data_IF_324767773914
#
_entry.id   IF_324767773914
#
_cell.length_a   1.000
_cell.length_b   1.000
_cell.length_c   1.000
_cell.angle_alpha   90.00
_cell.angle_beta   90.00
_cell.angle_gamma   90.00
#
_symmetry.space_group_name_H-M   'P 1'
#
loop_
_entity.id
_entity.type
_entity.pdbx_description
1 polymer ?
#
# COMPACT_ATOMS: atom_id res chain seq x y z
N UNK A 1 -3.89 -2.47 6.27
CA UNK A 1 -3.09 -2.98 7.40
C UNK A 1 -3.75 -3.83 8.19
N UNK A 2 -3.65 -5.08 9.00
CA UNK A 2 -4.21 -5.95 10.06
C UNK A 2 -4.94 -4.39 11.45
N UNK A 3 -5.42 -4.51 11.43
CA UNK A 3 -6.56 -3.20 12.67
C UNK A 3 -6.57 -3.71 13.84
N UNK A 4 -6.45 -4.99 14.10
CA UNK A 4 -7.33 -5.82 15.03
C UNK A 4 -7.58 -7.49 14.95
N UNK A 5 -7.47 -8.00 16.23
CA UNK A 5 -7.77 -9.58 16.39
C UNK A 5 -8.67 -10.11 15.40
N UNK A 6 -9.19 -9.65 15.30
CA UNK A 6 -10.98 -9.89 14.41
C UNK A 6 -10.20 -10.36 13.00
N UNK A 7 -9.29 -8.88 12.48
CA UNK A 7 -8.83 -9.07 11.20
C UNK A 7 -7.76 -10.23 11.04
N UNK A 8 -6.92 -9.98 12.13
CA UNK A 8 -5.85 -11.12 12.30
C UNK A 8 -6.23 -12.87 11.55
N UNK A 9 -7.28 -13.01 13.19
CA UNK A 9 -7.72 -14.23 12.57
C UNK A 9 -8.65 -14.55 11.44
N UNK A 10 -8.68 -14.06 10.86
CA UNK A 10 -9.11 -14.59 9.70
C UNK A 10 -8.72 -14.75 8.48
N UNK A 11 -6.92 -14.81 8.81
CA UNK A 11 -5.60 -15.25 7.77
C UNK A 11 -5.42 -16.59 8.26
N UNK A 12 -4.91 -17.09 7.55
CA UNK A 12 -4.25 -18.72 7.44
C UNK A 12 -3.35 -18.38 7.80
N UNK A 13 -2.57 -18.23 8.66
CA UNK A 13 -1.36 -18.10 9.83
C UNK A 13 -0.98 -19.56 9.81
N UNK A 14 -0.16 -20.01 9.52
CA UNK A 14 0.93 -21.03 9.52
C UNK A 14 2.13 -20.96 10.46
N UNK A 15 2.86 -21.76 11.36
CA UNK A 15 4.21 -22.08 12.20
C UNK A 15 5.07 -22.04 11.48
N UNK A 16 6.02 -20.87 11.07
CA UNK A 16 6.85 -20.95 10.52
C UNK A 16 8.04 -21.95 10.10
N UNK A 17 8.65 -22.37 11.27
CA UNK A 17 9.40 -24.09 11.41
C UNK A 17 8.29 -25.08 10.40
N UNK A 18 7.29 -25.41 10.71
CA UNK A 18 6.68 -26.33 10.52
C UNK A 18 5.67 -26.28 9.32
N UNK A 19 5.20 -25.84 8.86
CA UNK A 19 4.10 -24.50 8.14
C UNK A 19 3.17 -25.55 8.41
N UNK A 20 2.55 -25.88 9.83
CA UNK A 20 1.23 -26.25 10.04
C UNK A 20 0.23 -25.05 10.39
N UNK A 21 -1.10 -25.29 10.47
CA UNK A 21 -1.83 -24.57 10.50
C UNK A 21 -1.95 -23.67 11.93
N UNK A 22 -1.96 -22.29 12.06
CA UNK A 22 -1.84 -22.07 13.39
C UNK A 22 -3.23 -21.68 14.16
N UNK A 23 -3.91 -22.27 15.43
CA UNK A 23 -4.81 -21.80 15.81
C UNK A 23 -5.64 -20.49 15.97
N UNK A 24 -7.04 -20.20 16.04
CA UNK A 24 -7.12 -18.57 16.58
C UNK A 24 -6.56 -18.14 17.49
N UNK A 25 -6.37 -19.15 18.84
CA UNK A 25 -5.71 -18.32 19.98
C UNK A 25 -3.92 -17.91 19.74
N UNK A 26 -3.57 -18.64 18.86
CA UNK A 26 -2.10 -18.93 18.47
C UNK A 26 -2.11 -17.51 17.48
N UNK A 27 -2.90 -17.27 16.77
CA UNK A 27 -2.70 -16.05 15.99
C UNK A 27 -3.29 -14.95 17.08
N UNK A 28 -4.15 -14.60 17.66
CA UNK A 28 -4.37 -13.92 18.89
C UNK A 28 -3.42 -13.44 19.90
N UNK A 29 -2.90 -14.11 20.49
CA UNK A 29 -1.50 -14.14 21.22
C UNK A 29 -0.37 -13.46 20.54
N UNK A 30 -0.17 -14.13 19.43
CA UNK A 30 1.22 -13.36 18.79
C UNK A 30 0.59 -11.69 18.14
N UNK A 31 -0.58 -11.94 17.82
CA UNK A 31 -0.55 -9.94 17.20
C UNK A 31 -1.14 -9.25 18.36
N UNK A 32 -1.06 -9.79 19.34
CA UNK A 32 -1.27 -9.17 20.52
C UNK A 32 0.09 -8.55 21.09
N UNK A 33 0.78 -9.62 21.31
CA UNK A 33 2.65 -9.40 21.79
C UNK A 33 3.13 -8.61 20.92
N UNK A 34 2.87 -8.43 19.09
CA UNK A 34 3.33 -7.77 18.38
C UNK A 34 2.62 -6.05 18.32
N UNK A 35 1.56 -6.20 18.69
CA UNK A 35 0.59 -4.97 18.77
C UNK A 35 1.25 -4.27 20.41
N UNK A 36 1.73 -4.76 20.98
CA UNK A 36 2.44 -3.99 22.46
C UNK A 36 3.48 -3.68 22.17
N UNK A 37 4.40 -3.54 21.15
CA UNK A 37 5.56 -3.22 20.65
C UNK A 37 5.31 -1.80 20.66
N UNK A 38 6.84 -0.86 20.73
CA UNK A 38 6.97 0.14 20.28
C UNK A 38 6.79 0.16 18.74
N UNK A 39 6.64 1.18 18.04
CA UNK A 39 6.04 1.44 16.84
C UNK A 39 6.52 2.72 16.03
N UNK A 40 6.70 2.91 14.99
CA UNK A 40 7.00 4.18 14.45
C UNK A 40 8.50 4.45 13.23
N UNK A 41 8.56 5.61 13.02
CA UNK A 41 9.99 5.76 12.09
C UNK A 41 11.35 4.48 12.50
N UNK A 42 11.46 4.93 14.10
CA UNK A 42 12.44 4.10 14.77
C UNK A 42 12.11 3.15 15.17
N UNK A 43 11.31 2.38 14.23
CA UNK A 43 10.84 0.88 14.93
C UNK A 43 11.02 -0.03 13.46
N UNK A 44 12.18 -0.71 13.17
CA UNK A 44 12.03 -1.33 11.33
C UNK A 44 11.73 -2.25 11.54
N UNK A 45 11.03 -3.22 10.84
CA UNK A 45 10.07 -4.39 10.87
C UNK A 45 11.25 -5.59 10.95
N UNK A 46 12.49 -5.48 11.23
CA UNK A 46 13.26 -6.39 11.46
C UNK A 46 13.38 -6.88 13.13
N UNK A 47 13.35 -5.74 13.88
CA UNK A 47 12.76 -5.58 15.28
C UNK A 47 11.60 -6.29 15.55
N UNK A 48 10.43 -6.63 15.13
CA UNK A 48 9.98 -7.54 15.03
C UNK A 48 9.72 -8.91 15.21
N UNK A 49 10.81 -9.28 14.25
CA UNK A 49 11.35 -11.13 13.80
C UNK A 49 10.99 -11.60 15.16
N UNK A 50 11.84 -11.25 16.19
CA UNK A 50 11.82 -12.06 17.29
C UNK A 50 10.53 -12.11 18.14
N UNK A 51 9.50 -11.71 17.84
CA UNK A 51 8.36 -11.75 18.40
C UNK A 51 7.41 -12.39 17.67
N UNK A 52 7.94 -13.27 16.35
CA UNK A 52 6.82 -13.73 15.58
C UNK A 52 7.64 -15.15 15.26
N UNK A 53 6.02 -15.90 15.31
CA UNK A 53 6.68 -17.54 15.04
C UNK A 53 5.68 -17.90 13.69
N UNK A 54 4.95 -16.74 13.87
CA UNK A 54 3.52 -17.33 12.55
C UNK A 54 3.85 -16.46 11.34
N UNK A 55 3.85 -17.06 9.88
CA UNK A 55 3.94 -16.45 9.04
C UNK A 55 2.47 -16.70 8.03
N UNK A 56 2.16 -16.11 6.94
CA UNK A 56 1.75 -15.86 5.92
C UNK A 56 2.23 -17.30 4.80
N UNK A 57 1.64 -17.83 3.58
CA UNK A 57 2.56 -18.88 3.12
C UNK A 57 2.45 -17.30 1.68
N UNK A 58 3.39 -17.74 0.46
CA UNK A 58 3.40 -17.17 -0.43
C UNK A 58 2.21 -16.65 -1.32
N UNK A 59 1.30 -17.95 -1.26
CA UNK A 59 0.15 -17.87 -2.21
C UNK A 59 -0.53 -17.12 -1.71
N UNK A 60 -0.86 -16.99 0.06
CA UNK A 60 -2.04 -15.97 0.65
C UNK A 60 -1.39 -14.61 0.34
N UNK A 61 -0.21 -14.14 0.49
CA UNK A 61 0.42 -12.58 0.26
C UNK A 61 0.39 -12.36 -0.79
N UNK A 62 0.01 -13.50 -2.19
CA UNK A 62 0.23 -12.91 -3.30
C UNK A 62 -0.96 -12.74 -3.65
N UNK A 63 -2.34 -13.14 -3.08
CA UNK A 63 -3.09 -13.16 -3.66
C UNK A 63 -4.05 -12.13 -2.53
N UNK A 64 -3.13 -11.58 -1.66
CA UNK A 64 -3.52 -10.26 -0.74
C UNK A 64 -2.90 -8.75 -1.83
N UNK A 65 -1.74 -8.86 -2.28
CA UNK A 65 -1.22 -8.16 -3.12
C UNK A 65 -1.93 -8.01 -4.47
N UNK A 66 -2.76 -8.81 -5.29
CA UNK A 66 -3.34 -8.79 -6.33
C UNK A 66 -4.66 -8.19 -5.60
N UNK A 67 -5.25 -8.71 -4.74
CA UNK A 67 -6.43 -7.80 -3.99
C UNK A 67 -6.35 -6.36 -3.85
N UNK A 68 -5.48 -5.75 -3.64
CA UNK A 68 -5.08 -4.18 -3.23
C UNK A 68 -4.91 -4.02 -4.51
N UNK A 69 -3.86 -4.44 -5.22
CA UNK A 69 -3.80 -3.73 -6.52
C UNK A 69 -5.08 -3.49 -7.43
N UNK A 70 -6.34 -4.31 -7.35
CA UNK A 70 -7.68 -4.41 -8.22
C UNK A 70 -8.31 -3.58 -7.02
N UNK A 71 -8.43 -3.23 -6.20
CA UNK A 71 -9.05 -2.47 -5.42
C UNK A 71 -8.19 -1.21 -5.51
N UNK A 72 -7.14 -1.01 -5.84
CA UNK A 72 -6.77 0.81 -6.08
C UNK A 72 -6.84 0.96 -7.38
N UNK A 73 -6.94 0.16 -8.36
CA UNK A 73 -7.21 0.36 -9.64
C UNK A 73 -8.65 1.01 -9.67
N UNK A 74 -9.62 0.53 -9.04
CA UNK A 74 -11.35 0.70 -9.00
C UNK A 74 -11.19 1.96 -8.54
N UNK A 75 -10.55 2.08 -7.69
CA UNK A 75 -10.24 3.52 -6.54
C UNK A 75 -10.25 4.56 -7.49
N UNK A 76 -8.90 4.17 -8.19
CA UNK A 76 -8.76 5.15 -9.23
C UNK A 76 -9.34 5.61 -10.30
N UNK A 77 -9.63 4.49 -11.16
CA UNK A 77 -10.58 4.86 -11.89
C UNK A 77 -12.02 5.73 -11.65
N UNK A 78 -12.78 5.37 -9.81
CA UNK A 78 -13.40 6.12 -9.36
C UNK A 78 -12.85 7.62 -9.53
N UNK A 79 -11.88 8.18 -9.28
CA UNK A 79 -11.21 9.43 -9.00
C UNK A 79 -10.82 10.41 -10.88
N UNK A 80 -10.52 9.59 -12.01
CA UNK A 80 -10.51 9.82 -12.62
C UNK A 80 -10.99 9.07 -13.93
N UNK A 81 -12.04 8.40 -14.20
CA UNK A 81 -12.80 7.85 -14.48
C UNK A 81 -12.18 6.87 -15.39
N UNK A 82 -12.70 5.76 -15.48
CA UNK A 82 -12.72 4.22 -16.17
C UNK A 82 -11.99 4.47 -17.46
N UNK A 83 -12.54 5.09 -18.46
CA UNK A 83 -12.25 5.21 -19.46
C UNK A 83 -10.83 6.22 -19.81
N UNK A 84 -10.80 7.07 -19.36
CA UNK A 84 -9.83 8.45 -18.64
C UNK A 84 -8.42 7.17 -18.32
N UNK A 85 -8.72 6.77 -17.12
CA UNK A 85 -7.67 6.11 -16.43
C UNK A 85 -6.95 5.10 -17.61
N UNK A 86 -8.12 3.88 -17.82
CA UNK A 86 -7.53 2.92 -18.87
C UNK A 86 -6.64 3.66 -19.93
N UNK A 87 -6.89 4.93 -20.59
CA UNK A 87 -6.13 5.10 -21.53
C UNK A 87 -4.87 6.11 -20.80
N UNK A 88 -4.60 6.40 -20.16
CA UNK A 88 -3.31 7.08 -19.15
C UNK A 88 -2.01 5.90 -19.81
N UNK A 89 -1.26 6.47 -19.65
CA UNK A 89 0.42 6.14 -20.26
C UNK A 89 0.55 5.56 -19.14
N UNK A 90 1.23 4.25 -18.60
CA UNK A 90 2.06 3.04 -17.92
C UNK A 90 2.72 3.92 -16.91
N UNK A 91 3.52 4.72 -17.42
CA UNK A 91 4.58 5.22 -16.22
C UNK A 91 3.47 6.35 -15.30
N UNK A 92 2.20 6.53 -15.88
CA UNK A 92 1.59 7.43 -15.01
C UNK A 92 0.63 7.07 -14.17
N UNK A 93 0.15 5.56 -14.82
CA UNK A 93 -0.74 4.18 -13.69
C UNK A 93 0.37 4.25 -12.86
N UNK A 94 1.39 3.84 -13.06
CA UNK A 94 2.21 3.39 -12.07
C UNK A 94 2.95 4.65 -10.93
N UNK A 95 2.69 5.68 -11.13
CA UNK A 95 3.38 6.78 -10.47
C UNK A 95 1.34 6.89 -9.77
N UNK A 96 0.36 7.00 -10.24
CA UNK A 96 -0.70 6.59 -9.18
C UNK A 96 -1.01 5.56 -8.47
N UNK A 97 -0.61 4.25 -8.70
CA UNK A 97 -0.37 3.49 -8.19
C UNK A 97 0.50 3.47 -6.69
N UNK A 98 1.45 4.35 -6.76
CA UNK A 98 2.37 4.24 -5.77
C UNK A 98 1.60 5.59 -5.11
N UNK A 99 0.86 6.67 -5.87
CA UNK A 99 0.28 8.04 -4.66
C UNK A 99 -0.96 7.45 -3.58
N UNK A 100 -1.66 6.08 -4.79
CA UNK A 100 -2.49 5.52 -3.67
C UNK A 100 -2.33 4.30 -3.01
N UNK A 101 -1.54 3.93 -3.06
CA UNK A 101 -0.89 2.91 -2.40
C UNK A 101 -0.25 3.60 -0.74
N UNK A 102 0.38 5.12 -0.88
CA UNK A 102 0.80 5.38 0.59
C UNK A 102 -0.38 6.82 0.98
N UNK A 103 -1.47 7.09 -0.12
CA UNK A 103 -2.33 8.26 0.46
C UNK A 103 -3.46 7.13 0.99
N UNK A 104 -4.21 6.36 0.52
CA UNK A 104 -5.11 5.77 -0.04
C UNK A 104 -5.89 6.63 -0.48
N UNK A 105 -7.56 6.32 -1.36
CA UNK A 105 -7.96 7.28 -1.90
C UNK A 105 -8.45 8.24 -1.44
N UNK A 106 -8.91 8.36 -0.37
CA UNK A 106 -9.38 9.76 0.59
C UNK A 106 -8.05 10.60 0.26
N UNK A 107 -7.33 10.68 0.70
CA UNK A 107 -6.48 11.45 1.22
C UNK A 107 -5.94 12.20 -0.35
N UNK A 108 -5.51 11.01 -1.49
CA UNK A 108 -5.41 11.54 -2.63
C UNK A 108 -6.51 11.95 -3.38
N UNK A 109 -7.47 12.25 -3.01
CA UNK A 109 -8.60 12.81 -4.17
C UNK A 109 -8.56 14.12 -3.08
N UNK A 110 -8.82 13.97 -1.58
CA UNK A 110 -9.21 15.69 -0.68
C UNK A 110 -8.02 16.63 -0.74
N UNK A 111 -6.84 16.35 -0.76
CA UNK A 111 -5.53 16.52 -0.47
C UNK A 111 -4.72 17.28 -1.87
N UNK A 112 -4.68 16.13 -2.39
CA UNK A 112 -4.07 16.26 -4.24
C UNK A 112 -5.17 17.14 -4.71
N UNK A 113 -5.80 18.27 -4.63
CA UNK A 113 -6.66 19.06 -5.69
C UNK A 113 -5.80 19.44 -6.80
N UNK A 114 -4.45 19.82 -7.13
CA UNK A 114 -3.83 20.63 -8.12
C UNK A 114 -3.25 19.28 -9.29
N UNK A 115 -2.33 18.46 -8.03
CA UNK A 115 -1.92 17.27 -8.57
C UNK A 115 -3.13 16.61 -9.87
N UNK A 116 -4.20 16.74 -8.92
CA UNK A 116 -5.01 15.71 -9.91
C UNK A 116 -6.20 16.26 -11.31
N UNK A 117 -5.83 17.84 -11.06
CA UNK A 117 -6.04 18.59 -11.87
C UNK A 117 -5.58 18.29 -12.93
N UNK A 118 -3.84 17.94 -12.65
CA UNK A 118 -3.01 18.29 -14.02
C UNK A 118 -2.77 16.43 -14.61
N UNK A 119 -3.31 15.83 -13.39
CA UNK A 119 -3.11 14.33 -14.69
C UNK A 119 -4.54 14.29 -15.38
N UNK A 120 -5.76 14.61 -14.86
CA UNK A 120 -6.63 14.96 -15.97
C UNK A 120 -6.76 15.84 -17.28
N UNK A 121 -5.70 16.77 -16.90
CA UNK A 121 -5.69 17.47 -18.43
C UNK A 121 -4.43 17.03 -18.80
N UNK A 122 -3.99 15.73 -18.66
CA UNK A 122 -2.46 15.17 -19.46
C UNK A 122 -1.25 16.13 -19.13
N UNK A 123 -1.52 17.26 -17.90
CA UNK A 123 -0.11 17.68 -17.86
C UNK A 123 0.66 17.25 -16.62
N UNK A 124 1.34 15.91 -17.00
CA UNK A 124 2.17 15.01 -16.25
C UNK A 124 3.56 15.77 -15.97
N UNK A 125 4.43 16.63 -16.41
CA UNK A 125 4.97 17.07 -15.70
C UNK A 125 4.71 18.80 -14.83
N UNK A 126 3.51 19.16 -14.63
CA UNK A 126 3.45 19.69 -13.88
C UNK A 126 2.51 18.72 -12.60
N UNK A 127 2.22 17.85 -13.29
CA UNK A 127 1.52 16.92 -12.25
C UNK A 127 2.45 16.51 -11.51
N UNK A 128 4.33 16.37 -11.76
CA UNK A 128 5.54 15.70 -10.88
C UNK A 128 5.95 16.69 -10.16
N UNK A 129 5.49 17.92 -10.00
CA UNK A 129 5.83 19.25 -9.47
C UNK A 129 4.98 18.92 -8.11
N UNK A 130 3.62 18.83 -8.18
CA UNK A 130 2.37 18.53 -7.11
C UNK A 130 2.68 16.99 -6.41
N UNK A 131 3.44 15.82 -6.80
CA UNK A 131 3.32 14.79 -6.37
C UNK A 131 4.08 14.27 -4.92
N UNK A 132 5.30 15.66 -4.68
CA UNK A 132 5.84 15.22 -3.36
C UNK A 132 4.79 14.96 -2.06
N UNK A 133 5.07 14.32 -1.44
CA UNK A 133 4.16 13.34 -0.01
C UNK A 133 4.96 13.65 0.87
N UNK A 134 4.69 14.35 1.69
CA UNK A 134 5.13 13.72 3.25
C UNK A 134 5.42 12.57 4.18
N UNK A 135 6.31 12.28 4.99
CA UNK A 135 6.70 11.01 5.48
C UNK A 135 6.97 9.77 4.76
N UNK A 136 7.73 10.29 3.46
CA UNK A 136 8.14 9.18 2.31
C UNK A 136 8.96 9.62 2.04
N UNK A 137 10.29 8.68 1.85
CA UNK A 137 11.38 8.58 1.64
C UNK A 137 11.63 9.78 0.29
N UNK A 138 12.64 10.57 0.49
CA UNK A 138 13.11 11.29 -0.60
C UNK A 138 13.29 11.02 -1.97
N UNK A 139 13.51 9.46 -1.98
CA UNK A 139 13.88 9.34 -3.09
C UNK A 139 12.89 7.93 -4.26
N UNK A 140 11.88 7.88 -2.80
CA UNK A 140 10.29 7.45 -3.63
C UNK A 140 9.90 8.52 -4.35
N UNK A 141 9.98 9.89 -3.61
CA UNK A 141 9.38 11.40 -4.02
C UNK A 141 10.00 11.37 -5.31
N UNK A 142 10.97 10.99 -5.94
CA UNK A 142 11.64 11.44 -7.04
C UNK A 142 11.68 10.60 -7.70
N UNK A 143 11.08 8.94 -7.64
CA UNK A 143 10.67 8.16 -8.24
C UNK A 143 9.56 8.47 -9.04
N UNK A 144 8.37 8.90 -8.12
CA UNK A 144 6.89 9.39 -8.73
C UNK A 144 7.40 10.21 -9.86
N UNK A 145 8.08 11.28 -9.06
CA UNK A 145 8.24 12.60 -10.10
C UNK A 145 9.06 12.34 -11.41
N UNK A 146 9.65 11.37 -11.55
CA UNK A 146 10.34 11.23 -12.29
C UNK A 146 9.79 10.11 -13.49
N UNK A 147 8.64 8.94 -13.32
CA UNK A 147 7.74 8.60 -13.87
C UNK A 147 6.67 9.38 -14.70
N UNK A 148 6.24 10.22 -13.81
CA UNK A 148 5.60 11.19 -14.66
C UNK A 148 6.51 12.10 -15.45
N UNK A 149 7.73 12.44 -15.38
CA UNK A 149 8.45 13.21 -16.37
C UNK A 149 9.03 12.25 -17.77
N UNK A 150 8.79 11.46 -17.69
CA UNK A 150 9.07 10.54 -18.39
C UNK A 150 7.74 10.01 -19.55
N UNK A 151 6.74 10.79 -19.39
CA UNK A 151 5.54 10.44 -20.93
C UNK A 151 5.33 11.85 -21.50
#
# INVERSE_FOLDING_TARGET
MLSDVTAATKLPFVHSSTNEPATHEQIKEEFLRVKARPFGESEPASRFKPFTVLKLTESVMNEQVAHHIQSFEKELKVIYGDEAFTSYPDNVKLALFDMIFNLGMPKLKDTYPKFNGHIRNGNYQQAALESKRNGVQAERNAYVANLLRSH
#
